data_IF_403650895081
#
_entry.id   IF_403650895081
#
_cell.length_a   1.000
_cell.length_b   1.000
_cell.length_c   1.000
_cell.angle_alpha   90.00
_cell.angle_beta   90.00
_cell.angle_gamma   90.00
#
_symmetry.space_group_name_H-M   'P 1'
#
loop_
_entity.id
_entity.type
_entity.pdbx_description
1 polymer ?
#
# COMPACT_ATOMS: atom_id res chain seq x y z
N UNK A 1 -12.78 -2.84 25.28
CA UNK A 1 -11.47 -2.65 24.11
C UNK A 1 -10.10 -3.10 24.79
N UNK A 2 -9.68 -4.54 24.29
CA UNK A 2 -8.44 -4.57 24.95
C UNK A 2 -6.79 -4.45 24.14
N UNK A 3 -7.12 -4.33 23.23
CA UNK A 3 -6.07 -3.38 22.17
C UNK A 3 -6.49 -2.68 20.74
N UNK A 4 -6.00 -1.76 20.06
CA UNK A 4 -5.75 -1.19 18.66
C UNK A 4 -4.67 -2.38 18.20
N UNK A 5 -5.49 -2.61 16.28
CA UNK A 5 -4.67 -3.09 15.23
C UNK A 5 -4.73 -1.90 14.21
N UNK A 6 -4.05 -2.44 13.13
CA UNK A 6 -4.17 -1.76 12.01
C UNK A 6 -5.05 -2.36 10.93
N UNK A 7 -5.37 -1.97 10.45
CA UNK A 7 -6.50 -2.18 8.86
C UNK A 7 -5.39 -2.85 8.20
N UNK A 8 -4.56 -1.57 7.85
CA UNK A 8 -2.90 -2.19 6.86
C UNK A 8 -1.70 -1.23 7.55
N UNK A 9 -0.92 -1.28 7.35
CA UNK A 9 0.48 -1.06 7.40
C UNK A 9 0.56 0.09 6.40
N UNK A 10 0.06 0.14 5.95
CA UNK A 10 -0.31 1.82 4.30
C UNK A 10 -0.36 2.95 5.19
N UNK A 11 0.60 4.06 5.01
CA UNK A 11 0.07 5.22 5.26
C UNK A 11 -0.43 5.85 6.40
N UNK A 12 -1.18 6.35 6.79
CA UNK A 12 -2.31 6.54 8.06
C UNK A 12 -2.61 5.83 8.75
N UNK A 13 -2.85 4.72 8.00
CA UNK A 13 -4.14 3.80 8.75
C UNK A 13 -3.04 2.66 9.38
N UNK A 14 -1.85 2.92 9.21
CA UNK A 14 -0.56 2.19 9.85
C UNK A 14 0.06 3.00 11.40
N UNK A 15 -0.15 4.26 11.40
CA UNK A 15 0.05 5.17 12.38
C UNK A 15 -0.83 5.15 13.11
N UNK A 16 -2.67 5.68 13.22
CA UNK A 16 -3.83 5.61 13.43
C UNK A 16 -3.57 5.10 14.93
N UNK A 17 -3.76 3.74 14.64
CA UNK A 17 -3.94 2.60 15.73
C UNK A 17 -3.10 2.90 16.59
N UNK A 18 -1.96 3.40 17.05
CA UNK A 18 -1.20 3.65 17.95
C UNK A 18 -1.55 5.29 18.88
N UNK A 19 -2.33 5.95 17.98
CA UNK A 19 -2.87 7.63 18.02
C UNK A 19 -3.46 7.32 18.89
N UNK A 20 -4.55 6.29 18.65
CA UNK A 20 -6.14 5.91 19.36
C UNK A 20 -5.66 4.96 20.39
N UNK A 21 -4.33 3.66 20.63
CA UNK A 21 -4.13 2.99 21.21
C UNK A 21 -3.75 4.30 22.74
N UNK A 22 -2.55 5.43 22.07
CA UNK A 22 -2.69 6.33 23.26
C UNK A 22 -3.13 7.01 24.07
N UNK A 23 -3.97 7.60 23.20
CA UNK A 23 -5.56 8.29 23.57
C UNK A 23 -6.62 7.41 24.77
N UNK A 24 -6.77 6.50 24.15
CA UNK A 24 -7.43 5.01 25.19
C UNK A 24 -6.79 4.25 26.40
N UNK A 25 -5.06 4.50 25.95
CA UNK A 25 -4.30 4.17 27.24
C UNK A 25 -4.69 2.13 27.00
N UNK A 26 -4.87 1.99 25.82
CA UNK A 26 -5.06 0.97 25.49
C UNK A 26 -3.51 0.48 24.62
N UNK A 27 -3.10 -0.76 24.29
CA UNK A 27 -2.06 -1.22 23.72
C UNK A 27 -2.02 -1.61 22.21
N UNK A 28 -0.85 -1.03 21.43
CA UNK A 28 -1.29 -1.64 19.64
C UNK A 28 -0.76 -2.76 20.08
N UNK A 29 -1.19 -3.85 18.97
CA UNK A 29 -1.14 -4.72 18.33
C UNK A 29 0.41 -4.65 17.29
N UNK A 30 1.53 -5.22 17.35
CA UNK A 30 2.01 -5.57 16.18
C UNK A 30 1.98 -5.82 15.11
N UNK A 31 1.08 -5.66 14.13
CA UNK A 31 0.85 -6.14 13.01
C UNK A 31 -0.45 -5.24 12.13
N UNK A 32 -1.26 -5.96 11.43
CA UNK A 32 -2.59 -5.57 10.42
C UNK A 32 -3.31 -6.72 10.07
N UNK A 33 -4.18 -6.05 9.00
CA UNK A 33 -4.88 -7.17 8.92
C UNK A 33 -4.92 -7.27 7.20
N UNK A 34 -3.81 -6.99 6.59
CA UNK A 34 -3.59 -6.51 5.13
C UNK A 34 -2.26 -6.87 4.80
N UNK A 35 -1.39 -6.56 5.50
CA UNK A 35 0.03 -6.54 5.12
C UNK A 35 0.66 -6.01 4.11
N UNK A 36 0.03 -5.24 3.42
CA UNK A 36 0.37 -4.23 2.96
C UNK A 36 -1.20 -3.05 2.59
N UNK A 37 -1.08 -2.12 1.79
CA UNK A 37 -2.31 -1.51 1.63
C UNK A 37 -3.05 -1.95 0.77
N UNK A 38 -4.54 -2.23 0.35
CA UNK A 38 -5.04 -2.92 -0.79
C UNK A 38 -6.16 -1.90 -0.62
N UNK A 39 -7.02 -1.28 -2.12
CA UNK A 39 -7.93 -0.48 -2.70
C UNK A 39 -9.41 -0.49 -1.91
N UNK A 40 -9.75 -2.02 -1.57
CA UNK A 40 -10.61 -2.58 -0.75
C UNK A 40 -10.78 -3.17 0.30
N UNK A 41 -11.93 -2.82 0.97
CA UNK A 41 -12.36 -3.31 2.20
C UNK A 41 -12.35 -4.78 2.58
N UNK A 42 -12.86 -6.02 1.64
CA UNK A 42 -12.71 -6.95 1.76
C UNK A 42 -11.27 -7.71 1.81
N UNK A 43 -10.70 -7.40 1.20
CA UNK A 43 -9.08 -8.03 1.09
C UNK A 43 -8.54 -7.93 2.37
N UNK A 44 -8.97 -7.69 3.61
CA UNK A 44 -8.55 -7.71 4.87
C UNK A 44 -8.50 -9.51 5.21
N UNK A 45 -7.55 -10.03 5.94
CA UNK A 45 -6.83 -11.31 6.42
C UNK A 45 -8.54 -11.86 7.18
N UNK A 46 -8.70 -11.33 7.89
CA UNK A 46 -10.01 -11.96 8.62
C UNK A 46 -11.13 -12.35 7.73
N UNK A 47 -11.27 -10.99 6.89
CA UNK A 47 -12.72 -11.47 6.05
C UNK A 47 -12.27 -13.25 4.98
N UNK A 48 -11.33 -12.69 4.84
CA UNK A 48 -10.27 -14.05 3.57
C UNK A 48 -10.67 -15.24 4.53
N UNK A 49 -10.62 -15.26 6.17
CA UNK A 49 -10.87 -16.64 7.04
C UNK A 49 -12.19 -16.47 7.46
N UNK A 50 -13.12 -15.93 6.55
CA UNK A 50 -14.54 -15.83 6.84
C UNK A 50 -15.52 -14.77 8.17
N UNK A 51 -14.43 -14.11 8.73
CA UNK A 51 -14.71 -13.77 9.40
C UNK A 51 -15.74 -12.36 9.30
N UNK A 52 -17.01 -11.92 9.37
CA UNK A 52 -17.67 -10.94 8.96
C UNK A 52 -17.05 -9.50 8.99
N UNK A 53 -16.83 -8.47 8.50
CA UNK A 53 -17.06 -7.10 8.16
C UNK A 53 -18.19 -6.37 8.59
N UNK A 54 -19.37 -6.80 9.23
CA UNK A 54 -19.99 -6.41 9.26
C UNK A 54 -20.66 -6.37 10.64
N UNK A 55 -21.31 -6.07 11.66
CA UNK A 55 -21.29 -4.38 11.17
C UNK A 55 -20.63 -3.60 11.74
N UNK A 56 -20.36 -2.85 10.58
CA UNK A 56 -19.42 -1.50 10.96
C UNK A 56 -20.08 0.01 10.58
N UNK A 57 -19.04 0.55 11.05
CA UNK A 57 -19.50 2.21 11.19
C UNK A 57 -18.22 2.93 11.18
N UNK A 58 -18.80 3.98 9.87
CA UNK A 58 -17.81 5.33 9.59
C UNK A 58 -18.15 6.48 10.60
N UNK A 59 -17.40 7.32 10.95
CA UNK A 59 -17.44 8.26 11.51
C UNK A 59 -16.22 9.66 10.54
N UNK A 60 -16.92 10.75 10.67
CA UNK A 60 -16.26 11.82 9.57
C UNK A 60 -15.79 12.69 11.05
N UNK A 61 -15.41 12.89 12.18
CA UNK A 61 -15.29 13.32 13.44
C UNK A 61 -15.90 14.29 13.49
N UNK A 62 -16.78 15.03 12.97
CA UNK A 62 -17.93 15.93 13.11
C UNK A 62 -18.79 15.19 14.18
N UNK A 63 -19.22 14.07 14.16
CA UNK A 63 -20.43 13.81 14.47
C UNK A 63 -21.27 13.27 13.78
N UNK A 64 -21.12 13.27 12.20
CA UNK A 64 -22.08 12.10 11.52
C UNK A 64 -21.14 10.85 11.32
N UNK A 65 -22.29 10.27 11.67
CA UNK A 65 -21.73 8.53 11.88
C UNK A 65 -22.42 8.07 10.44
N UNK A 66 -22.34 6.55 9.82
CA UNK A 66 -22.76 5.61 8.73
C UNK A 66 -22.44 4.45 9.59
N UNK A 67 -23.67 3.61 9.72
CA UNK A 67 -23.28 2.17 10.23
C UNK A 67 -24.16 1.23 9.32
N UNK A 68 -23.59 0.47 8.87
CA UNK A 68 -23.74 -0.72 8.16
C UNK A 68 -24.27 -2.17 8.60
N UNK A 69 -25.43 -2.43 9.13
CA UNK A 69 -25.58 -3.33 10.10
C UNK A 69 -25.70 -4.95 9.16
N UNK A 70 -25.61 -4.91 8.12
CA UNK A 70 -25.49 -6.09 7.14
C UNK A 70 -25.48 -5.66 5.56
N UNK A 71 -25.06 -6.26 5.24
CA UNK A 71 -24.88 -6.37 3.73
C UNK A 71 -25.00 -8.02 2.93
N UNK A 72 -25.67 -7.70 1.46
CA UNK A 72 -25.80 -9.15 0.82
C UNK A 72 -24.41 -9.77 0.63
N UNK A 73 -23.14 -8.88 0.30
CA UNK A 73 -22.04 -9.59 0.05
C UNK A 73 -21.01 -8.70 -0.24
N UNK A 74 -19.38 -8.98 0.11
CA UNK A 74 -18.74 -8.03 0.22
C UNK A 74 -18.68 -6.67 -0.73
N UNK A 75 -18.76 -6.92 -2.35
CA UNK A 75 -18.85 -5.59 -3.25
C UNK A 75 -19.83 -5.08 -2.53
N UNK A 76 -21.20 -5.43 -2.25
CA UNK A 76 -22.42 -4.48 -1.90
C UNK A 76 -21.83 -3.68 -0.70
N UNK A 77 -21.11 -4.08 -0.02
CA UNK A 77 -20.85 -3.44 1.25
C UNK A 77 -19.31 -2.51 0.81
N UNK A 78 -18.63 -2.61 0.03
CA UNK A 78 -17.68 -1.47 -0.81
C UNK A 78 -18.64 -0.36 -1.13
N UNK A 79 -19.06 -0.60 -2.23
CA UNK A 79 -19.73 0.19 -2.40
C UNK A 79 -20.87 1.16 -1.58
N UNK A 80 -21.49 0.73 -0.38
CA UNK A 80 -22.11 1.09 0.71
C UNK A 80 -21.19 2.51 1.45
N UNK A 81 -20.00 1.75 1.61
CA UNK A 81 -18.83 2.65 2.43
C UNK A 81 -18.47 3.27 1.80
N UNK A 82 -18.09 3.11 0.21
CA UNK A 82 -17.56 4.50 -0.33
C UNK A 82 -18.61 5.10 -0.60
N UNK A 83 -19.60 5.32 -0.78
CA UNK A 83 -20.81 6.10 -0.65
C UNK A 83 -20.85 6.84 0.53
N UNK A 84 -20.78 6.29 1.61
CA UNK A 84 -21.19 6.88 3.42
C UNK A 84 -20.03 7.26 2.89
N UNK A 85 -18.57 7.40 2.78
CA UNK A 85 -17.35 8.04 2.56
C UNK A 85 -16.89 9.29 1.50
N UNK A 86 -17.95 9.40 0.40
CA UNK A 86 -18.31 10.57 -0.03
C UNK A 86 -19.64 11.74 0.53
N UNK A 87 -20.58 11.28 1.33
CA UNK A 87 -21.47 11.96 2.09
C UNK A 87 -20.14 12.72 3.52
N UNK A 88 -19.89 11.86 3.53
CA UNK A 88 -19.12 12.16 5.15
C UNK A 88 -17.70 13.16 4.68
N UNK A 89 -17.72 13.62 3.62
CA UNK A 89 -16.47 14.73 3.30
C UNK A 89 -15.39 14.07 2.93
N UNK A 90 -15.26 12.69 2.48
CA UNK A 90 -14.02 11.39 2.00
C UNK A 90 -12.89 11.54 2.70
N UNK A 91 -13.34 12.14 4.32
CA UNK A 91 -11.92 12.03 5.54
C UNK A 91 -12.96 11.24 6.47
N UNK A 92 -13.11 9.98 6.82
CA UNK A 92 -13.83 9.29 7.53
C UNK A 92 -13.13 7.89 7.83
N UNK A 93 -13.03 8.20 9.40
CA UNK A 93 -12.61 6.86 9.63
C UNK A 93 -13.72 5.22 10.02
N UNK A 94 -13.80 4.25 9.77
CA UNK A 94 -13.99 2.60 9.92
C UNK A 94 -13.53 2.34 11.15
N UNK A 95 -14.44 1.79 11.69
CA UNK A 95 -14.58 0.58 12.57
C UNK A 95 -15.01 -0.90 12.40
N UNK A 96 -14.37 -1.98 12.62
CA UNK A 96 -15.17 -2.86 11.62
C UNK A 96 -15.42 -4.06 12.99
N UNK A 97 -16.40 -5.36 13.27
CA UNK A 97 -16.44 -5.83 14.93
C UNK A 97 -14.95 -6.39 15.15
N UNK A 98 -15.06 -6.16 16.45
CA UNK A 98 -13.67 -6.66 17.22
C UNK A 98 -13.51 -8.22 17.12
N UNK A 99 -12.22 -8.57 17.24
CA UNK A 99 -11.64 -10.10 17.00
C UNK A 99 -11.84 -10.37 18.31
N UNK A 100 -11.24 -11.35 19.00
CA UNK A 100 -11.17 -12.24 19.71
C UNK A 100 -9.35 -12.26 19.46
N UNK A 101 -8.61 -12.48 20.39
CA UNK A 101 -7.06 -12.18 20.75
C UNK A 101 -6.53 -13.54 19.13
N UNK A 102 -7.08 -14.50 19.37
CA UNK A 102 -6.75 -15.77 19.24
C UNK A 102 -6.95 -15.81 17.41
N UNK A 103 -8.27 -15.33 17.28
CA UNK A 103 -8.65 -14.49 15.77
C UNK A 103 -7.73 -13.38 15.38
N UNK A 104 -7.09 -12.30 15.79
CA UNK A 104 -6.33 -11.99 15.54
C UNK A 104 -4.96 -12.64 15.45
N UNK A 105 -4.48 -13.42 16.01
CA UNK A 105 -3.47 -14.17 15.88
C UNK A 105 -3.67 -15.11 14.91
N UNK A 106 -4.61 -15.98 14.27
CA UNK A 106 -4.68 -17.02 13.11
C UNK A 106 -5.20 -15.78 12.28
N UNK A 107 -5.46 -14.95 12.31
CA UNK A 107 -5.72 -14.17 11.11
C UNK A 107 -5.04 -12.44 10.59
N UNK A 108 -4.33 -12.43 11.77
CA UNK A 108 -3.69 -11.59 11.46
C UNK A 108 -2.37 -11.76 10.37
N UNK A 109 -1.87 -10.55 9.48
CA UNK A 109 -0.30 -9.95 9.70
C UNK A 109 0.55 -9.72 10.78
N UNK A 110 1.12 -10.67 11.63
CA UNK A 110 2.09 -9.97 12.56
C UNK A 110 3.33 -9.91 12.06
N UNK A 111 3.82 -8.74 12.58
CA UNK A 111 5.35 -7.56 12.96
C UNK A 111 5.57 -6.53 12.03
N UNK A 112 4.22 -6.13 10.91
CA UNK A 112 4.16 -5.14 10.11
C UNK A 112 4.82 -4.27 10.73
N UNK A 113 4.35 -3.79 11.74
CA UNK A 113 4.49 -2.52 12.29
C UNK A 113 6.18 -2.94 13.01
N UNK A 114 6.63 -3.60 13.43
CA UNK A 114 7.94 -3.48 13.46
C UNK A 114 8.72 -3.58 12.30
N UNK A 115 8.57 -3.99 11.74
CA UNK A 115 9.28 -4.02 10.20
C UNK A 115 9.17 -2.47 9.46
N UNK A 116 8.06 -1.88 9.48
CA UNK A 116 7.60 -0.35 8.90
C UNK A 116 8.65 0.64 9.58
N UNK A 117 8.84 0.07 10.99
CA UNK A 117 9.59 1.19 11.94
C UNK A 117 11.18 0.50 11.32
N UNK A 118 11.40 -0.56 11.28
CA UNK A 118 13.01 -0.86 10.84
C UNK A 118 13.66 -0.56 10.04
N UNK A 119 12.77 -0.75 8.84
CA UNK A 119 12.96 0.11 7.43
C UNK A 119 12.95 1.35 8.12
N UNK A 120 12.18 2.14 8.07
CA UNK A 120 12.15 4.02 8.28
C UNK A 120 13.73 4.19 9.23
N UNK A 121 13.52 2.80 10.19
CA UNK A 121 14.98 3.66 10.79
C UNK A 121 16.32 3.32 10.28
N UNK A 122 16.36 2.54 9.47
CA UNK A 122 17.64 2.40 7.94
C UNK A 122 17.84 3.52 7.89
N UNK A 123 16.44 3.88 6.55
CA UNK A 123 16.62 4.90 6.17
C UNK A 123 16.86 6.04 6.99
N UNK A 124 16.44 6.11 8.09
CA UNK A 124 16.83 7.06 8.90
C UNK A 124 18.98 7.35 9.44
N UNK A 125 19.11 6.29 9.59
CA UNK A 125 20.57 6.31 10.02
C UNK A 125 21.05 6.45 8.82
N UNK A 126 21.36 5.71 7.71
CA UNK A 126 21.73 5.73 6.20
C UNK A 126 22.23 7.26 6.08
N UNK A 127 21.00 8.19 6.50
CA UNK A 127 20.82 9.22 5.63
C UNK A 127 21.76 10.33 6.46
N UNK A 128 22.00 10.09 8.01
CA UNK A 128 23.34 10.06 8.73
C UNK A 128 24.52 10.31 8.53
N UNK A 129 24.64 8.79 8.71
CA UNK A 129 25.90 8.23 7.76
C UNK A 129 25.98 8.21 6.99
N UNK A 130 25.63 8.83 5.81
CA UNK A 130 25.81 9.07 4.43
C UNK A 130 25.80 7.77 3.56
N UNK A 131 25.53 6.39 4.05
CA UNK A 131 25.77 5.48 2.97
C UNK A 131 25.12 5.41 2.26
N UNK A 132 24.33 4.29 1.47
CA UNK A 132 23.52 3.36 0.63
C UNK A 132 22.28 3.52 0.74
N UNK A 133 21.33 4.25 1.02
CA UNK A 133 19.98 4.19 1.38
C UNK A 133 18.79 2.84 1.09
N UNK A 134 19.22 2.86 -0.41
CA UNK A 134 18.33 1.53 -0.70
C UNK A 134 19.34 0.08 -0.43
N UNK A 135 20.44 -0.03 -0.17
CA UNK A 135 21.06 -1.25 0.51
C UNK A 135 20.96 -1.27 1.90
N UNK A 136 20.43 0.17 2.71
CA UNK A 136 19.81 -0.24 3.92
C UNK A 136 18.76 -0.57 4.27
N UNK A 137 17.98 -0.33 3.16
CA UNK A 137 16.49 -0.81 3.23
C UNK A 137 15.94 -2.25 2.75
N UNK A 138 17.08 -2.51 2.04
CA UNK A 138 17.09 -4.01 1.51
C UNK A 138 17.24 -5.57 3.09
N UNK A 139 18.66 -4.66 3.40
CA UNK A 139 18.88 -5.45 4.75
C UNK A 139 18.21 -5.20 5.72
N UNK A 140 17.21 -4.14 6.00
CA UNK A 140 16.63 -3.77 6.95
C UNK A 140 14.91 -5.30 6.47
N UNK A 141 14.69 -5.71 5.42
CA UNK A 141 13.67 -5.79 4.68
C UNK A 141 14.45 -7.29 4.15
N UNK A 142 14.77 -8.16 4.75
CA UNK A 142 15.74 -9.54 3.84
C UNK A 142 14.38 -10.22 2.86
N UNK A 143 13.01 -10.10 2.77
CA UNK A 143 12.09 -10.45 1.69
C UNK A 143 12.35 -9.22 0.31
N UNK A 144 12.93 -7.79 0.94
CA UNK A 144 13.03 -6.67 -0.43
C UNK A 144 13.78 -7.16 -1.48
N UNK A 145 13.87 -6.47 -2.70
CA UNK A 145 14.52 -6.26 -3.70
C UNK A 145 14.35 -5.39 -4.70
N UNK A 146 15.31 -4.75 -5.11
CA UNK A 146 15.28 -3.78 -6.47
C UNK A 146 14.67 -4.09 -7.00
N UNK A 147 13.44 -3.86 -8.14
CA UNK A 147 13.42 -4.75 -9.18
C UNK A 147 13.48 -3.67 -10.45
N UNK A 148 14.13 -2.05 -10.37
CA UNK A 148 14.06 -1.68 -11.59
C UNK A 148 14.58 -0.19 -11.21
N UNK A 149 15.47 0.80 -11.84
CA UNK A 149 16.16 1.67 -10.90
C UNK A 149 15.78 2.86 -12.62
N UNK A 150 15.52 3.68 -12.26
CA UNK A 150 14.95 4.42 -13.54
C UNK A 150 14.50 5.59 -12.96
N UNK A 151 14.14 6.82 -14.46
CA UNK A 151 13.86 7.91 -14.36
C UNK A 151 12.52 8.04 -14.62
N UNK A 152 11.60 8.43 -13.64
CA UNK A 152 9.91 8.38 -13.70
C UNK A 152 9.70 9.51 -15.73
N UNK A 153 9.23 9.17 -16.42
CA UNK A 153 8.98 9.61 -17.42
C UNK A 153 7.57 10.26 -17.93
N UNK A 154 6.54 9.16 -17.01
CA UNK A 154 5.25 9.64 -17.10
C UNK A 154 4.20 9.30 -15.95
N UNK A 155 3.40 9.85 -15.60
CA UNK A 155 2.62 9.74 -15.00
C UNK A 155 1.01 9.65 -15.60
N UNK A 156 0.46 9.08 -15.34
CA UNK A 156 -1.69 8.86 -15.66
C UNK A 156 -1.97 9.06 -14.21
N UNK A 157 -3.48 9.85 -13.77
CA UNK A 157 -4.07 9.96 -12.64
C UNK A 157 -5.49 9.98 -12.97
N UNK A 158 -5.96 9.71 -12.71
CA UNK A 158 -7.88 9.20 -12.36
C UNK A 158 -8.48 9.29 -11.47
N UNK A 159 -9.43 10.19 -11.29
CA UNK A 159 -10.31 9.44 -9.79
C UNK A 159 -11.72 8.53 -11.20
N UNK A 160 -12.03 7.51 -10.45
CA UNK A 160 -12.62 6.84 -11.15
C UNK A 160 -14.33 6.59 -10.52
N UNK A 161 -15.11 6.81 -11.28
CA UNK A 161 -16.77 6.85 -10.66
C UNK A 161 -16.85 5.99 -9.76
N UNK A 162 -16.01 5.07 -8.93
CA UNK A 162 -15.88 4.15 -7.50
C UNK A 162 -15.27 4.89 -6.71
N UNK A 163 -14.56 5.64 -7.00
CA UNK A 163 -13.76 6.82 -5.86
C UNK A 163 -12.39 6.05 -5.53
N UNK A 164 -12.00 5.34 -6.93
CA UNK A 164 -10.29 5.04 -6.61
C UNK A 164 -9.23 6.20 -7.52
N UNK A 165 -8.48 5.74 -7.15
CA UNK A 165 -7.21 6.68 -7.81
C UNK A 165 -6.65 5.71 -8.85
N UNK A 166 -6.62 5.84 -10.39
CA UNK A 166 -6.04 5.01 -10.82
C UNK A 166 -5.63 5.48 -11.81
N UNK A 167 -4.03 5.02 -12.32
CA UNK A 167 -3.33 5.04 -13.48
C UNK A 167 -2.38 4.24 -13.19
N UNK A 168 -1.30 5.31 -13.53
CA UNK A 168 0.27 4.25 -14.43
C UNK A 168 0.96 5.04 -13.93
N UNK A 169 2.08 4.68 -13.77
CA UNK A 169 3.78 5.41 -13.17
C UNK A 169 4.72 4.66 -14.69
N UNK A 170 5.56 5.19 -15.50
CA UNK A 170 6.40 4.70 -16.75
C UNK A 170 7.70 5.25 -16.34
N UNK A 171 8.46 4.37 -15.88
CA UNK A 171 10.02 4.61 -15.57
C UNK A 171 10.63 3.99 -16.90
N UNK A 172 11.52 4.96 -17.09
CA UNK A 172 12.89 4.43 -18.39
C UNK A 172 14.10 3.86 -17.36
N UNK A 173 14.89 3.53 -18.06
CA UNK A 173 16.55 3.12 -17.56
C UNK A 173 17.28 4.20 -17.56
N UNK A 174 18.27 4.31 -16.14
CA UNK A 174 19.06 5.29 -16.30
C UNK A 174 20.18 4.89 -17.17
N UNK A 175 20.78 5.74 -18.36
CA UNK A 175 22.03 5.39 -18.88
C UNK A 175 22.99 4.87 -17.55
N UNK A 176 23.93 4.01 -18.68
CA UNK A 176 24.96 3.68 -17.39
C UNK A 176 26.05 4.83 -16.87
N UNK A 177 25.96 5.75 -17.39
CA UNK A 177 26.97 6.81 -16.87
C UNK A 177 26.42 7.54 -15.84
N UNK A 178 25.34 7.61 -15.71
CA UNK A 178 24.83 7.54 -14.84
C UNK A 178 23.92 7.92 -13.21
N UNK A 179 24.62 6.23 -12.88
CA UNK A 179 24.39 5.63 -12.03
C UNK A 179 25.74 5.90 -11.00
N UNK A 180 25.32 6.95 -10.09
CA UNK A 180 26.46 6.54 -9.35
C UNK A 180 26.16 6.12 -8.01
N UNK A 181 25.09 5.08 -8.09
CA UNK A 181 24.88 3.83 -6.84
C UNK A 181 24.80 2.59 -7.43
N UNK A 182 26.17 1.42 -6.92
CA UNK A 182 25.65 0.16 -6.69
C UNK A 182 26.12 -0.72 -8.05
N UNK A 183 26.47 -2.07 -8.01
CA UNK A 183 26.47 -2.61 -9.14
C UNK A 183 25.33 -3.07 -10.14
N UNK A 184 25.16 -2.77 -11.27
CA UNK A 184 24.01 -3.37 -12.16
C UNK A 184 23.08 -4.15 -11.73
N UNK A 185 22.33 -2.71 -11.56
CA UNK A 185 20.87 -3.79 -11.97
C UNK A 185 21.03 -3.74 -13.68
N UNK A 186 20.49 -4.64 -14.44
CA UNK A 186 21.32 -5.21 -15.41
C UNK A 186 20.51 -3.62 -15.97
N UNK A 187 21.16 -3.14 -17.53
CA UNK A 187 21.07 -2.47 -18.07
C UNK A 187 19.80 -2.71 -19.06
N UNK A 188 18.19 -2.72 -18.32
CA UNK A 188 17.61 -3.57 -19.60
C UNK A 188 16.83 -2.22 -19.93
N UNK A 189 16.93 -2.80 -21.12
CA UNK A 189 16.44 -1.32 -22.43
C UNK A 189 14.56 -1.54 -22.50
N UNK A 190 14.09 -2.07 -21.60
CA UNK A 190 12.74 -2.35 -21.41
C UNK A 190 12.78 -1.19 -20.70
N UNK A 191 11.18 -0.36 -20.57
CA UNK A 191 10.82 0.40 -19.83
C UNK A 191 10.08 -0.14 -18.81
N UNK A 192 9.41 0.47 -17.50
CA UNK A 192 9.02 -0.05 -16.53
C UNK A 192 7.78 0.36 -16.31
N UNK A 193 6.39 0.09 -16.58
CA UNK A 193 5.14 0.23 -16.18
C UNK A 193 5.17 -0.42 -14.34
N UNK A 194 4.27 0.64 -13.97
CA UNK A 194 3.36 0.25 -12.66
C UNK A 194 1.80 1.05 -12.81
N UNK A 195 1.13 0.28 -13.07
CA UNK A 195 -0.90 0.57 -12.98
C UNK A 195 -0.93 0.80 -11.61
N UNK A 196 -1.38 1.15 -10.91
CA UNK A 196 -2.18 1.65 -9.39
C UNK A 196 -3.63 1.64 -9.81
N UNK A 197 -4.57 1.27 -8.69
CA UNK A 197 -5.96 1.53 -8.22
C UNK A 197 -5.66 1.62 -6.72
N UNK A 198 -5.33 3.01 -6.13
CA UNK A 198 -4.68 3.49 -5.30
C UNK A 198 -3.31 3.39 -4.99
N UNK A 199 -2.76 1.50 -4.66
CA UNK A 199 -2.40 0.88 -4.37
C UNK A 199 -1.36 0.83 -6.03
N UNK A 200 0.04 0.15 -6.26
CA UNK A 200 0.33 -0.25 -7.81
C UNK A 200 -0.31 -1.84 -7.42
N UNK A 201 -0.48 -2.67 -8.71
CA UNK A 201 -1.19 -3.66 -9.08
C UNK A 201 -0.09 -4.41 -9.06
N UNK A 202 1.18 -4.37 -10.07
CA UNK A 202 1.91 -5.14 -10.56
C UNK A 202 3.40 -4.13 -11.25
N UNK A 203 4.03 -4.73 -11.31
CA UNK A 203 5.18 -4.51 -11.86
C UNK A 203 5.70 -4.82 -13.27
N UNK A 204 5.81 -4.32 -14.22
CA UNK A 204 5.40 -4.96 -15.90
C UNK A 204 7.15 -4.26 -16.53
N UNK A 205 7.93 -4.61 -17.24
CA UNK A 205 8.80 -4.80 -18.65
C UNK A 205 8.26 -4.67 -19.57
N UNK A 206 7.70 -3.74 -20.45
CA UNK A 206 7.22 -3.36 -21.81
C UNK A 206 8.55 -2.74 -22.96
N UNK A 207 8.30 -2.62 -23.78
CA UNK A 207 9.01 -2.47 -24.97
C UNK A 207 8.79 -0.60 -25.17
N UNK A 208 9.58 -0.27 -25.46
CA UNK A 208 9.22 1.61 -25.43
C UNK A 208 7.81 2.13 -26.13
N UNK A 209 8.01 1.23 -27.15
CA UNK A 209 6.84 1.63 -27.95
C UNK A 209 5.19 0.97 -27.60
N UNK A 210 5.17 0.16 -25.89
CA UNK A 210 4.22 -0.22 -25.70
C UNK A 210 3.04 0.75 -25.03
N UNK A 211 1.93 0.98 -24.99
CA UNK A 211 0.84 1.60 -24.43
C UNK A 211 1.33 1.62 -23.19
N UNK A 212 0.49 2.86 -22.44
CA UNK A 212 0.43 2.88 -21.16
C UNK A 212 -0.62 1.95 -20.06
N UNK A 213 -1.53 1.70 -20.89
CA UNK A 213 -3.38 1.62 -20.62
C UNK A 213 -2.63 -0.12 -19.42
N UNK A 214 -3.14 -0.52 -18.95
CA UNK A 214 -3.65 -1.83 -18.52
C UNK A 214 -3.71 -3.05 -19.60
N UNK A 215 -4.64 -2.86 -20.26
CA UNK A 215 -4.81 -3.57 -21.39
C UNK A 215 -4.24 -3.54 -22.84
N UNK A 216 -3.36 -2.19 -22.70
CA UNK A 216 -2.11 -2.52 -23.70
C UNK A 216 -0.71 -3.66 -22.95
N UNK A 217 -0.69 -2.80 -21.44
CA UNK A 217 0.09 -3.84 -21.26
C UNK A 217 -0.01 -5.13 -21.10
N UNK A 218 -0.92 -5.66 -20.85
CA UNK A 218 -1.58 -7.00 -20.80
C UNK A 218 -1.91 -7.96 -22.06
N UNK A 219 -1.99 -6.92 -23.55
CA UNK A 219 -1.78 -7.25 -24.71
C UNK A 219 -0.42 -7.39 -25.16
N UNK A 220 0.47 -7.13 -24.55
CA UNK A 220 2.06 -6.96 -24.75
C UNK A 220 2.50 -8.37 -24.84
N UNK A 221 3.79 -8.13 -24.84
CA UNK A 221 4.86 -9.09 -24.52
C UNK A 221 5.51 -8.44 -23.33
N UNK A 222 4.57 -8.14 -22.62
CA UNK A 222 5.00 -7.08 -21.39
C UNK A 222 5.67 -8.47 -20.18
N UNK A 223 6.89 -8.68 -19.66
CA UNK A 223 7.18 -9.45 -18.37
C UNK A 223 6.71 -8.82 -17.37
N UNK A 224 5.98 -9.89 -16.55
CA UNK A 224 5.34 -8.93 -15.17
C UNK A 224 6.35 -9.51 -14.26
N UNK A 225 7.42 -8.62 -13.53
CA UNK A 225 8.41 -8.95 -12.51
C UNK A 225 7.61 -9.61 -11.11
N UNK A 226 6.74 -8.88 -10.68
CA UNK A 226 6.24 -8.47 -9.69
C UNK A 226 4.39 -8.15 -9.47
N UNK A 227 3.64 -8.94 -8.97
CA UNK A 227 2.40 -8.49 -8.55
C UNK A 227 1.81 -8.43 -7.74
N UNK A 228 0.58 -8.15 -6.84
CA UNK A 228 -0.68 -8.23 -5.75
C UNK A 228 -0.18 -9.76 -5.75
N UNK A 229 -0.03 -10.44 -4.05
CA UNK A 229 -0.09 -9.87 -2.80
C UNK A 229 1.01 -8.88 -2.74
N UNK A 230 2.55 -8.94 -2.96
CA UNK A 230 3.45 -8.28 -3.10
C UNK A 230 3.15 -6.94 -2.53
N UNK A 231 3.94 -6.30 -2.13
CA UNK A 231 3.97 -4.65 -1.97
C UNK A 231 5.20 -4.35 -3.24
N UNK A 232 4.87 -3.60 -3.86
CA UNK A 232 5.39 -3.18 -4.27
C UNK A 232 5.53 -1.28 -4.14
N UNK A 233 6.68 -0.92 -4.08
CA UNK A 233 7.15 0.52 -3.68
C UNK A 233 7.55 1.47 -4.71
N UNK A 234 7.67 2.75 -4.76
CA UNK A 234 8.68 3.46 -5.30
C UNK A 234 9.58 4.26 -4.30
N UNK A 235 10.66 4.49 -5.03
CA UNK A 235 11.40 5.27 -3.95
C UNK A 235 12.37 6.00 -3.92
N UNK A 236 12.46 7.26 -4.04
CA UNK A 236 13.39 8.09 -4.27
C UNK A 236 14.64 8.20 -3.87
N UNK A 237 15.62 8.85 -4.82
CA UNK A 237 16.90 8.81 -4.15
C UNK A 237 17.26 9.44 -2.76
N UNK A 238 16.21 10.26 -2.22
CA UNK A 238 16.63 10.93 -0.43
C UNK A 238 16.05 9.84 0.06
N UNK A 239 15.46 8.08 -0.38
CA UNK A 239 14.60 7.57 0.29
C UNK A 239 13.56 7.51 1.06
N UNK A 240 12.72 8.54 0.53
CA UNK A 240 11.04 8.84 0.64
C UNK A 240 10.51 7.74 -0.35
N UNK A 241 9.49 7.68 0.38
CA UNK A 241 8.67 6.36 -0.62
C UNK A 241 7.68 7.58 -1.80
N UNK A 242 6.93 6.96 -2.92
CA UNK A 242 6.86 7.98 -3.50
C UNK A 242 5.29 6.87 -3.59
N UNK A 243 4.31 7.58 -3.11
CA UNK A 243 3.20 7.13 -3.22
C UNK A 243 2.33 7.62 -4.50
N UNK A 244 1.48 6.91 -4.59
CA UNK A 244 0.12 7.15 -6.01
C UNK A 244 -0.13 8.45 -6.03
N UNK A 245 0.09 9.78 -4.91
CA UNK A 245 -0.18 10.33 -4.74
C UNK A 245 0.89 11.49 -4.69
N UNK A 246 1.55 11.22 -4.72
CA UNK A 246 3.12 12.25 -4.42
C UNK A 246 3.92 12.61 -5.96
N UNK A 247 3.26 11.71 -7.03
CA UNK A 247 3.61 11.45 -8.39
C UNK A 247 2.72 12.11 -9.39
#
# INVERSE_FOLDING_TARGET
MAAQIALEIGGMNGIRPMVVGDHYKVPTIDGDFMGRAYPRIYLQTPFLFGKSLTPCTQADGNGNTVTVHKASDSQKLEKIHRKAGQELGLFSQMVSPALTVEETKTTGTLGTTSLAWYIGRAVYLAKQEKTDIMEAIIEANPSGRVLYTGKIVAVSREVSSGGYTEGYVRIKPIAGDELEYGEAVRQEPREMVLPFQNEYLYAALVDPSCGNSHKEVMASKAEILCTVPDLISLVGTDGYALGTQDI
#
